data_IF_011853386855
#
_entry.id   IF_011853386855
#
_cell.length_a   1.000
_cell.length_b   1.000
_cell.length_c   1.000
_cell.angle_alpha   90.00
_cell.angle_beta   90.00
_cell.angle_gamma   90.00
#
_symmetry.space_group_name_H-M   'P 1'
#
loop_
_entity.id
_entity.type
_entity.pdbx_description
1 polymer ?
#
# COMPACT_ATOMS: atom_id res chain seq x y z
N UNK A 1 -5.43 -19.36 31.73
CA UNK A 1 -5.82 -18.14 31.72
C UNK A 1 -6.36 -17.81 29.45
N UNK A 2 -7.65 -18.35 29.60
CA UNK A 2 -8.09 -17.64 28.26
C UNK A 2 -7.80 -16.90 27.54
N UNK A 3 -7.52 -16.79 26.18
CA UNK A 3 -7.20 -16.04 25.75
C UNK A 3 -8.59 -15.43 25.23
N UNK A 4 -9.72 -14.96 25.54
CA UNK A 4 -10.71 -14.13 24.51
C UNK A 4 -10.44 -13.62 23.15
N UNK A 5 -10.10 -14.76 22.38
CA UNK A 5 -10.02 -13.98 21.01
C UNK A 5 -10.97 -13.71 20.40
N UNK A 6 -11.23 -11.76 20.44
CA UNK A 6 -12.01 -11.12 20.27
C UNK A 6 -12.01 -11.18 18.81
N UNK A 7 -13.05 -12.10 17.85
CA UNK A 7 -12.91 -11.97 16.44
C UNK A 7 -13.84 -10.65 16.28
N UNK A 8 -12.92 -10.32 15.36
CA UNK A 8 -13.47 -9.65 14.29
C UNK A 8 -14.65 -9.57 13.34
N UNK A 9 -15.80 -9.34 13.63
CA UNK A 9 -16.98 -9.17 12.52
C UNK A 9 -16.34 -8.44 11.28
N UNK A 10 -16.21 -9.21 9.89
CA UNK A 10 -15.48 -8.82 8.58
C UNK A 10 -17.12 -7.84 8.61
N UNK A 11 -17.65 -6.92 8.55
CA UNK A 11 -18.20 -5.81 8.12
C UNK A 11 -18.26 -4.78 7.30
N UNK A 12 -16.72 -4.59 7.07
CA UNK A 12 -16.11 -3.50 5.81
C UNK A 12 -16.60 -4.23 4.26
N UNK A 13 -17.11 -3.53 3.82
CA UNK A 13 -17.62 -3.38 2.72
C UNK A 13 -16.62 -3.12 1.58
N UNK A 14 -16.44 -3.16 0.23
CA UNK A 14 -15.60 -2.98 -0.56
C UNK A 14 -15.66 -1.74 -0.83
N UNK A 15 -17.09 -0.63 -0.43
CA UNK A 15 -17.00 0.69 -0.50
C UNK A 15 -15.97 1.25 -0.22
N UNK A 16 -16.21 0.76 1.75
CA UNK A 16 -15.66 1.18 2.42
C UNK A 16 -13.71 1.00 2.84
N UNK A 17 -13.67 0.34 2.42
CA UNK A 17 -11.83 -0.19 1.53
C UNK A 17 -11.30 0.44 0.86
N UNK A 18 -12.38 1.18 -0.23
CA UNK A 18 -11.99 2.07 -1.67
C UNK A 18 -11.93 3.23 -1.06
N UNK A 19 -12.75 4.32 -0.52
CA UNK A 19 -13.17 5.03 0.80
C UNK A 19 -11.47 5.57 1.36
N UNK A 20 -11.20 4.28 2.28
CA UNK A 20 -10.03 4.06 3.39
C UNK A 20 -8.67 4.42 2.23
N UNK A 21 -8.95 3.43 1.07
CA UNK A 21 -7.25 3.69 0.55
C UNK A 21 -7.72 4.72 -0.05
N UNK A 22 -8.49 5.17 -0.59
CA UNK A 22 -8.53 6.76 -0.90
C UNK A 22 -8.29 7.81 -0.35
N UNK A 23 -8.54 7.99 0.71
CA UNK A 23 -8.22 8.62 2.22
C UNK A 23 -7.01 9.10 2.04
N UNK A 24 -6.28 7.64 2.45
CA UNK A 24 -5.14 7.72 2.89
C UNK A 24 -3.74 8.09 1.87
N UNK A 25 -4.39 7.96 0.48
CA UNK A 25 -3.33 8.05 -0.68
C UNK A 25 -3.83 9.83 -0.45
N UNK A 26 -4.53 10.37 -0.60
CA UNK A 26 -4.99 11.44 -1.33
C UNK A 26 -4.19 12.65 0.01
N UNK A 27 -4.55 11.94 1.42
CA UNK A 27 -4.15 12.51 2.91
C UNK A 27 -3.22 12.79 3.04
N UNK A 28 -1.85 11.75 2.92
CA UNK A 28 -0.75 11.41 3.49
C UNK A 28 0.14 12.39 1.98
N UNK A 29 -0.07 11.50 0.93
CA UNK A 29 0.44 12.17 -0.39
C UNK A 29 0.00 13.39 -0.97
N UNK A 30 -0.94 14.03 -1.31
CA UNK A 30 -1.09 14.62 -2.89
C UNK A 30 -1.07 16.53 -1.77
N UNK A 31 -2.14 16.09 -0.63
CA UNK A 31 -1.91 17.69 0.29
C UNK A 31 -0.40 17.99 0.42
N UNK A 32 0.76 17.11 0.40
CA UNK A 32 1.71 17.78 1.46
C UNK A 32 2.95 17.74 0.00
N UNK A 33 2.49 16.85 -0.78
CA UNK A 33 3.86 16.86 -2.16
C UNK A 33 3.09 17.65 -3.20
N UNK A 34 2.19 18.29 -3.30
CA UNK A 34 1.74 18.84 -4.25
C UNK A 34 2.38 20.05 -4.48
N UNK A 35 2.33 21.26 -3.57
CA UNK A 35 3.16 21.99 -3.36
C UNK A 35 4.73 22.14 -3.56
N UNK A 36 5.19 21.61 -3.02
CA UNK A 36 6.80 21.19 -2.95
C UNK A 36 7.19 20.77 -4.84
N UNK A 37 5.82 19.72 -5.64
CA UNK A 37 6.27 19.61 -7.10
C UNK A 37 5.95 20.89 -7.74
N UNK A 38 4.77 21.69 -7.09
CA UNK A 38 4.47 22.78 -8.23
C UNK A 38 5.76 23.70 -8.67
N UNK A 39 6.13 24.13 -7.14
CA UNK A 39 7.75 24.95 -6.56
C UNK A 39 8.53 24.36 -7.51
N UNK A 40 8.55 23.16 -7.63
CA UNK A 40 10.00 22.39 -8.63
C UNK A 40 9.74 22.12 -10.19
N UNK A 41 8.23 21.93 -10.87
CA UNK A 41 7.82 21.52 -11.92
C UNK A 41 6.97 23.00 -12.79
N UNK A 42 6.88 24.04 -11.56
CA UNK A 42 5.65 25.13 -12.33
C UNK A 42 4.29 24.48 -13.36
N UNK A 43 4.72 24.62 -14.04
CA UNK A 43 3.50 24.76 -15.10
C UNK A 43 3.58 22.95 -15.48
N UNK A 44 4.71 22.13 -15.81
CA UNK A 44 4.72 21.25 -16.28
C UNK A 44 4.44 19.76 -15.26
N UNK A 45 3.84 20.58 -13.56
CA UNK A 45 3.46 19.07 -12.72
C UNK A 45 2.55 18.34 -13.11
N UNK A 46 1.56 18.53 -13.74
CA UNK A 46 0.84 17.59 -13.99
C UNK A 46 1.40 16.38 -15.02
N UNK A 47 1.91 17.01 -15.78
CA UNK A 47 2.72 15.43 -16.65
C UNK A 47 3.67 14.37 -15.61
N UNK A 48 4.62 15.72 -14.84
CA UNK A 48 4.77 14.16 -13.67
C UNK A 48 3.66 13.34 -12.89
N UNK A 49 2.85 14.08 -12.50
CA UNK A 49 1.95 13.35 -12.42
C UNK A 49 1.23 12.59 -13.03
N UNK A 50 1.24 12.21 -14.28
CA UNK A 50 0.55 10.88 -15.46
C UNK A 50 1.40 9.84 -15.15
N UNK A 51 2.93 10.49 -14.88
CA UNK A 51 3.86 9.49 -15.15
C UNK A 51 4.18 8.70 -14.35
N UNK A 52 3.90 9.43 -12.78
CA UNK A 52 3.44 8.54 -11.51
C UNK A 52 2.17 7.65 -11.66
N UNK A 53 0.77 8.25 -12.05
CA UNK A 53 0.40 7.37 -12.01
C UNK A 53 -0.21 5.95 -12.51
N UNK A 54 0.65 6.02 -13.84
CA UNK A 54 0.85 5.17 -15.13
C UNK A 54 1.73 4.42 -13.76
N UNK A 55 2.93 4.56 -13.18
CA UNK A 55 3.82 3.67 -12.17
C UNK A 55 3.14 3.15 -11.64
N UNK A 56 1.85 3.64 -10.59
CA UNK A 56 1.77 3.30 -9.35
C UNK A 56 0.52 2.21 -9.75
N UNK A 57 -0.08 2.43 -11.04
CA UNK A 57 -0.99 1.65 -11.45
C UNK A 57 -0.86 0.16 -11.83
N UNK A 58 0.66 -0.12 -12.51
CA UNK A 58 1.40 -1.12 -12.37
C UNK A 58 1.53 -1.77 -11.26
N UNK A 59 2.36 -0.62 -10.16
CA UNK A 59 2.27 -1.45 -8.92
C UNK A 59 0.91 -1.70 -8.24
N UNK A 60 0.05 -1.01 -8.43
CA UNK A 60 -1.37 -1.64 -8.12
C UNK A 60 -1.76 -3.06 -8.41
N UNK A 61 -1.45 -2.89 -9.74
CA UNK A 61 -1.71 -4.07 -10.34
C UNK A 61 -0.73 -5.57 -10.06
N UNK A 62 0.46 -5.25 -9.57
CA UNK A 62 1.43 -6.32 -9.23
C UNK A 62 0.48 -6.72 -7.52
N UNK A 63 0.07 -5.72 -6.54
CA UNK A 63 -0.07 -5.89 -5.47
C UNK A 63 -1.38 -6.62 -5.53
N UNK A 64 -2.51 -6.19 -6.42
CA UNK A 64 -3.91 -6.77 -6.52
C UNK A 64 -3.27 -8.64 -6.94
N UNK A 65 -2.52 -8.59 -7.78
CA UNK A 65 -2.66 -9.70 -8.26
C UNK A 65 -1.92 -11.02 -7.06
N UNK A 66 -1.22 -10.61 -5.99
CA UNK A 66 -0.47 -10.97 -4.56
C UNK A 66 -1.22 -10.68 -3.63
N UNK A 67 -2.22 -10.19 -3.55
CA UNK A 67 -3.49 -9.98 -2.51
C UNK A 67 -4.22 -11.32 -2.74
N UNK A 68 -4.93 -11.17 -3.87
CA UNK A 68 -5.89 -12.00 -4.86
C UNK A 68 -5.24 -13.69 -4.42
N UNK A 69 -3.55 -13.93 -4.80
CA UNK A 69 -3.50 -15.52 -4.44
C UNK A 69 -3.16 -15.46 -3.31
N UNK A 70 -3.03 -14.45 -1.75
CA UNK A 70 -2.96 -14.36 -0.79
C UNK A 70 -3.68 -13.95 0.27
N UNK A 71 -4.98 -14.41 0.37
CA UNK A 71 -5.81 -13.01 0.94
C UNK A 71 -6.00 -13.19 2.76
N UNK A 72 -5.18 -14.16 3.36
CA UNK A 72 -4.92 -14.12 4.85
C UNK A 72 -4.20 -13.27 5.26
N UNK A 73 -2.96 -13.31 4.17
CA UNK A 73 -1.82 -12.49 4.67
C UNK A 73 -1.50 -11.47 3.94
N UNK A 74 -1.66 -10.22 4.02
CA UNK A 74 -1.35 -8.78 3.39
C UNK A 74 -0.37 -8.23 4.02
N UNK A 75 0.85 -8.61 4.79
CA UNK A 75 1.93 -8.33 4.75
C UNK A 75 3.20 -8.15 4.38
N UNK A 76 3.66 -7.33 3.81
CA UNK A 76 4.89 -7.16 2.78
C UNK A 76 5.86 -8.39 2.92
N UNK A 77 6.39 -8.39 4.31
CA UNK A 77 7.29 -9.13 5.05
C UNK A 77 6.97 -10.50 4.67
N UNK A 78 5.57 -10.79 4.91
CA UNK A 78 5.35 -12.34 4.63
C UNK A 78 5.39 -12.66 2.67
N UNK A 79 4.78 -11.55 1.84
CA UNK A 79 5.04 -11.88 0.48
C UNK A 79 6.67 -12.01 0.41
N UNK A 80 7.80 -11.65 0.92
CA UNK A 80 9.07 -11.62 0.86
C UNK A 80 9.57 -13.37 0.80
N UNK A 81 8.68 -13.40 2.48
CA UNK A 81 8.76 -14.55 2.80
C UNK A 81 8.72 -16.02 2.21
N UNK A 82 7.66 -16.06 1.54
CA UNK A 82 6.71 -17.15 0.60
C UNK A 82 7.73 -16.77 -0.57
N UNK A 83 8.11 -15.57 -1.34
CA UNK A 83 9.27 -15.65 -2.38
C UNK A 83 10.49 -16.19 -2.30
N UNK A 84 10.78 -15.82 -0.97
CA UNK A 84 12.39 -15.90 -1.33
C UNK A 84 12.91 -16.62 -0.21
N UNK A 85 12.11 -17.64 0.44
CA UNK A 85 12.23 -18.11 1.55
C UNK A 85 13.73 -17.59 3.01
N UNK A 86 14.12 -16.86 2.58
CA UNK A 86 15.28 -16.43 3.42
C UNK A 86 14.68 -15.46 4.54
N UNK A 87 14.92 -15.67 5.96
CA UNK A 87 14.26 -15.50 7.03
C UNK A 87 15.08 -14.12 7.02
N UNK A 88 16.33 -13.51 6.65
CA UNK A 88 16.86 -12.60 7.01
C UNK A 88 16.59 -11.79 6.09
N UNK A 89 15.85 -11.57 4.57
CA UNK A 89 15.43 -10.87 4.25
C UNK A 89 14.40 -10.26 4.38
N UNK A 90 13.05 -10.99 4.90
CA UNK A 90 11.42 -10.35 5.10
C UNK A 90 11.63 -10.06 6.52
N UNK A 91 12.77 -10.36 7.47
CA UNK A 91 13.41 -9.62 8.34
C UNK A 91 13.79 -8.20 8.58
N UNK A 92 14.24 -8.06 7.55
CA UNK A 92 14.50 -6.40 6.94
C UNK A 92 13.76 -5.62 6.53
N UNK A 93 12.92 -6.35 5.49
CA UNK A 93 11.88 -5.87 4.99
C UNK A 93 10.21 -5.20 6.20
N UNK A 94 10.49 -6.15 6.82
CA UNK A 94 9.41 -5.71 7.95
C UNK A 94 9.66 -4.62 8.92
N UNK A 95 11.51 -4.87 9.27
CA UNK A 95 12.14 -3.41 9.98
C UNK A 95 11.83 -2.38 8.94
N UNK A 96 12.18 -1.99 7.68
CA UNK A 96 11.61 -1.05 7.14
C UNK A 96 10.16 -0.49 7.04
N UNK A 97 9.52 -0.94 7.06
CA UNK A 97 7.73 -0.93 7.07
C UNK A 97 7.16 -0.48 8.46
N UNK A 98 8.13 -0.55 9.67
CA UNK A 98 7.86 -0.46 10.70
C UNK A 98 8.57 1.37 11.16
#
# INVERSE_FOLDING_TARGET
MGRHEYRLKKELSLRDDIFYGVGIIIGAGIFVLLGKGAGLAGNSVWLSFIIAAVMAAFTGLSYCELSSRYPDESAEYIYTRKAFRLSALSFIIGWVLI
#
